data_IF_804638379234
#
_entry.id   IF_804638379234
#
_cell.length_a   1.000
_cell.length_b   1.000
_cell.length_c   1.000
_cell.angle_alpha   90.00
_cell.angle_beta   90.00
_cell.angle_gamma   90.00
#
_symmetry.space_group_name_H-M   'P 1'
#
loop_
_entity.id
_entity.type
_entity.pdbx_description
1 polymer ?
#
# COMPACT_ATOMS: atom_id res chain seq x y z
N UNK A 1 -9.06 -19.91 -14.00
CA UNK A 1 -10.20 -19.88 -13.29
C UNK A 1 -9.98 -20.08 -11.90
N UNK A 2 -10.08 -19.18 -11.64
CA UNK A 2 -10.80 -18.76 -9.94
C UNK A 2 -11.77 -19.98 -9.11
N UNK A 3 -11.83 -20.34 -7.74
CA UNK A 3 -12.63 -20.94 -7.48
C UNK A 3 -13.31 -19.91 -6.53
N UNK A 4 -14.18 -19.61 -6.59
CA UNK A 4 -15.24 -18.34 -5.71
C UNK A 4 -15.79 -19.40 -3.97
N UNK A 5 -15.60 -20.09 -4.47
CA UNK A 5 -16.32 -21.32 -3.31
C UNK A 5 -15.21 -21.44 -2.37
N UNK A 6 -13.85 -21.67 -2.42
CA UNK A 6 -12.45 -22.00 -1.55
C UNK A 6 -12.11 -20.32 -1.43
N UNK A 7 -11.44 -20.20 0.13
CA UNK A 7 -10.96 -19.19 0.35
C UNK A 7 -9.65 -18.19 -0.36
N UNK A 8 -9.88 -16.89 -0.39
CA UNK A 8 -8.96 -16.65 -1.24
C UNK A 8 -7.84 -15.87 -0.53
N UNK A 9 -6.68 -15.39 -1.03
CA UNK A 9 -6.00 -14.32 -0.27
C UNK A 9 -6.34 -13.11 -0.19
N UNK A 10 -7.74 -12.61 -0.94
CA UNK A 10 -8.49 -11.65 -0.93
C UNK A 10 -9.75 -11.36 0.22
N UNK A 11 -9.77 -12.77 1.22
CA UNK A 11 -11.24 -12.64 1.75
C UNK A 11 -10.78 -11.67 3.24
N UNK A 12 -9.84 -11.14 3.35
CA UNK A 12 -9.27 -10.25 4.20
C UNK A 12 -9.35 -8.75 3.88
N UNK A 13 -8.30 -7.76 4.74
CA UNK A 13 -8.51 -6.75 4.74
C UNK A 13 -7.32 -6.35 4.35
N UNK A 14 -7.28 -5.27 3.21
CA UNK A 14 -5.96 -4.36 2.84
C UNK A 14 -6.03 -3.25 3.31
N UNK A 15 -4.86 -2.30 3.48
CA UNK A 15 -4.92 -0.88 3.90
C UNK A 15 -5.68 -0.10 3.43
N UNK A 16 -5.85 -0.63 1.77
CA UNK A 16 -6.87 0.33 0.94
C UNK A 16 -8.34 -0.01 0.93
N UNK A 17 -8.71 -0.81 1.20
CA UNK A 17 -9.91 -1.44 1.83
C UNK A 17 -10.55 -0.58 3.33
N UNK A 18 -9.63 -0.74 4.15
CA UNK A 18 -9.53 -0.29 5.31
C UNK A 18 -10.37 1.66 5.30
N UNK A 19 -9.02 2.21 4.54
CA UNK A 19 -9.31 3.13 4.21
C UNK A 19 -10.66 3.70 3.74
N UNK A 20 -11.09 2.83 2.63
CA UNK A 20 -12.10 2.88 2.08
C UNK A 20 -13.59 2.61 2.79
N UNK A 21 -13.17 1.79 3.47
CA UNK A 21 -14.60 1.84 5.11
C UNK A 21 -14.72 3.09 5.52
N UNK A 22 -13.60 3.36 5.87
CA UNK A 22 -13.37 4.33 6.71
C UNK A 22 -13.76 5.87 6.15
N UNK A 23 -13.57 6.05 4.57
CA UNK A 23 -14.06 7.54 4.51
C UNK A 23 -15.40 7.25 3.94
N UNK A 24 -15.86 5.98 3.45
CA UNK A 24 -17.28 5.56 3.98
C UNK A 24 -18.38 6.16 5.09
N UNK A 25 -17.48 5.47 6.15
CA UNK A 25 -18.21 6.16 7.31
C UNK A 25 -17.97 7.57 8.20
N UNK A 26 -16.99 8.33 7.69
CA UNK A 26 -17.07 9.58 7.57
C UNK A 26 -18.06 10.56 6.78
N UNK A 27 -18.11 9.85 6.12
CA UNK A 27 -19.04 10.45 4.48
C UNK A 27 -20.70 10.17 5.70
N UNK A 28 -20.80 8.89 5.65
CA UNK A 28 -22.31 8.79 6.80
C UNK A 28 -22.46 9.44 7.99
N UNK A 29 -21.39 9.84 9.02
CA UNK A 29 -21.21 10.56 9.63
C UNK A 29 -21.45 12.32 9.46
N UNK A 30 -20.62 12.52 8.38
CA UNK A 30 -21.38 13.98 8.00
C UNK A 30 -22.80 13.89 7.76
N UNK A 31 -23.48 13.04 7.24
CA UNK A 31 -24.65 13.05 7.31
C UNK A 31 -25.65 12.96 8.30
N UNK A 32 -24.99 12.45 9.83
CA UNK A 32 -25.69 12.11 10.65
C UNK A 32 -26.20 10.80 10.95
N UNK A 33 -25.70 9.94 9.61
CA UNK A 33 -25.84 8.41 9.80
C UNK A 33 -24.72 7.60 10.44
N UNK A 34 -25.52 6.65 11.05
CA UNK A 34 -24.64 5.71 12.13
C UNK A 34 -23.57 5.21 11.48
N UNK A 35 -22.66 4.54 11.80
CA UNK A 35 -21.48 4.27 11.44
C UNK A 35 -21.77 2.51 11.13
N UNK A 36 -21.66 1.16 10.10
CA UNK A 36 -21.93 0.15 9.61
C UNK A 36 -21.05 -1.12 10.55
N UNK A 37 -21.09 -1.50 11.43
CA UNK A 37 -20.05 -2.79 11.38
C UNK A 37 -19.17 -3.27 10.30
N UNK A 38 -18.39 -3.27 10.25
CA UNK A 38 -17.59 -4.10 9.71
C UNK A 38 -17.96 -6.08 9.13
N UNK A 39 -18.12 -6.29 8.45
CA UNK A 39 -18.56 -7.71 8.33
C UNK A 39 -17.31 -8.77 7.74
N UNK A 40 -16.93 -10.16 8.56
CA UNK A 40 -16.37 -10.62 8.33
C UNK A 40 -17.13 -11.54 6.79
N UNK A 41 -17.96 -11.61 6.78
CA UNK A 41 -18.49 -12.35 5.45
C UNK A 41 -19.31 -11.98 4.64
N UNK A 42 -19.64 -10.89 4.85
CA UNK A 42 -19.67 -9.59 3.51
C UNK A 42 -18.50 -9.29 3.32
N UNK A 43 -17.30 -8.89 4.18
CA UNK A 43 -15.82 -8.70 3.26
C UNK A 43 -15.52 -9.67 2.17
N UNK A 44 -15.61 -11.16 2.76
CA UNK A 44 -15.82 -12.23 1.87
C UNK A 44 -16.33 -12.24 0.79
N UNK A 45 -17.72 -11.79 0.67
CA UNK A 45 -18.59 -12.07 -0.42
C UNK A 45 -17.98 -11.16 -1.22
N UNK A 46 -17.60 -10.01 -1.28
CA UNK A 46 -16.96 -8.63 -1.72
C UNK A 46 -15.67 -8.94 -2.43
N UNK A 47 -14.73 -9.78 -1.66
CA UNK A 47 -13.69 -10.09 -2.02
C UNK A 47 -13.47 -11.11 -3.16
N UNK A 48 -14.44 -12.11 -2.82
CA UNK A 48 -14.96 -12.89 -3.67
C UNK A 48 -15.18 -12.52 -5.40
N UNK A 49 -16.58 -11.44 -5.32
CA UNK A 49 -17.05 -10.95 -6.41
C UNK A 49 -15.86 -10.08 -6.98
N UNK A 50 -15.07 -9.55 -6.67
CA UNK A 50 -14.32 -8.92 -7.06
C UNK A 50 -13.13 -9.97 -7.83
N UNK A 51 -12.29 -10.67 -6.87
CA UNK A 51 -12.06 -11.61 -7.74
C UNK A 51 -12.68 -12.39 -9.03
N UNK A 52 -13.57 -12.99 -8.99
CA UNK A 52 -14.49 -13.42 -9.85
C UNK A 52 -14.42 -12.59 -10.91
N UNK A 53 -14.33 -11.27 -11.19
CA UNK A 53 -14.62 -10.27 -12.07
C UNK A 53 -13.68 -10.45 -12.73
N UNK A 54 -12.24 -10.64 -11.79
CA UNK A 54 -11.34 -9.74 -12.64
C UNK A 54 -10.57 -10.80 -13.26
N UNK A 55 -10.51 -12.51 -12.50
CA UNK A 55 -9.79 -13.78 -12.93
C UNK A 55 -10.68 -14.43 -13.68
N UNK A 56 -12.10 -14.28 -13.90
CA UNK A 56 -13.25 -15.61 -14.49
C UNK A 56 -13.95 -14.71 -15.15
N UNK A 57 -14.23 -13.33 -15.24
CA UNK A 57 -14.95 -12.60 -16.56
C UNK A 57 -14.04 -12.06 -17.17
N UNK A 58 -12.96 -11.49 -16.60
CA UNK A 58 -12.10 -10.65 -16.93
C UNK A 58 -12.30 -8.90 -17.03
N UNK A 59 -13.74 -8.66 -16.97
CA UNK A 59 -14.37 -7.77 -16.92
C UNK A 59 -15.79 -7.91 -16.09
N UNK A 60 -16.59 -6.90 -15.75
CA UNK A 60 -18.20 -6.99 -15.92
C UNK A 60 -18.57 -7.12 -16.78
N UNK A 61 -19.78 -8.06 -16.65
CA UNK A 61 -20.56 -8.58 -18.05
C UNK A 61 -21.04 -7.25 -18.50
N UNK A 62 -21.19 -7.25 -19.82
CA UNK A 62 -21.86 -5.48 -20.33
C UNK A 62 -22.86 -6.05 -20.68
N UNK A 63 -24.00 -4.98 -20.66
CA UNK A 63 -25.52 -4.92 -20.81
C UNK A 63 -25.22 -5.18 -21.99
N UNK A 64 -26.32 -6.11 -22.98
CA UNK A 64 -26.73 -6.39 -24.37
C UNK A 64 -27.87 -5.51 -24.74
N UNK A 65 -29.13 -5.04 -23.89
CA UNK A 65 -29.65 -4.20 -24.20
C UNK A 65 -29.81 -2.80 -23.01
N UNK A 66 -30.16 -1.62 -23.32
CA UNK A 66 -30.41 -0.56 -22.84
C UNK A 66 -31.39 -0.55 -21.38
N UNK A 67 -29.94 -0.45 -20.16
CA UNK A 67 -31.11 -0.67 -18.50
C UNK A 67 -31.04 -2.24 -17.97
N UNK A 68 -30.48 -3.22 -18.95
CA UNK A 68 -30.49 -4.47 -18.55
C UNK A 68 -29.59 -4.85 -16.87
N UNK A 69 -28.22 -3.94 -17.25
CA UNK A 69 -27.53 -3.33 -15.80
C UNK A 69 -27.16 -5.11 -15.60
N UNK A 70 -25.81 -5.45 -16.01
CA UNK A 70 -25.53 -7.56 -16.12
C UNK A 70 -23.90 -7.11 -15.21
N UNK A 71 -23.70 -5.58 -14.95
CA UNK A 71 -22.40 -5.78 -14.39
C UNK A 71 -22.31 -6.59 -13.14
N UNK A 72 -23.16 -6.78 -12.27
CA UNK A 72 -23.42 -7.38 -11.02
C UNK A 72 -23.28 -9.00 -11.08
N UNK A 73 -23.17 -9.39 -12.31
CA UNK A 73 -23.03 -11.04 -12.81
C UNK A 73 -21.90 -12.08 -11.92
N UNK A 74 -22.11 -12.85 -11.56
CA UNK A 74 -21.04 -14.16 -11.09
C UNK A 74 -20.73 -14.83 -12.23
N UNK A 75 -19.49 -15.81 -12.30
CA UNK A 75 -19.26 -16.23 -13.38
C UNK A 75 -20.10 -17.70 -13.21
N UNK A 76 -20.77 -18.59 -12.21
CA UNK A 76 -21.70 -18.98 -12.06
C UNK A 76 -23.35 -18.71 -11.40
N UNK A 77 -23.57 -17.34 -11.50
CA UNK A 77 -25.08 -16.60 -11.10
C UNK A 77 -24.68 -15.36 -12.14
N UNK A 78 -25.69 -15.23 -13.12
CA UNK A 78 -25.87 -14.74 -14.15
C UNK A 78 -27.01 -13.59 -13.35
N UNK A 79 -26.75 -12.27 -13.33
CA UNK A 79 -27.71 -11.12 -13.42
C UNK A 79 -28.36 -10.43 -14.06
N UNK A 80 -29.47 -10.16 -14.33
CA UNK A 80 -30.15 -8.77 -14.91
C UNK A 80 -31.34 -8.30 -13.96
N UNK A 81 -31.02 -6.67 -14.28
CA UNK A 81 -31.88 -5.59 -13.22
C UNK A 81 -33.31 -5.78 -13.80
N UNK A 82 -33.85 -6.13 -15.18
CA UNK A 82 -34.99 -6.44 -15.50
C UNK A 82 -35.38 -7.83 -15.21
N UNK A 83 -35.02 -8.62 -14.74
CA UNK A 83 -35.55 -10.36 -14.59
C UNK A 83 -35.42 -10.30 -13.01
N UNK A 84 -36.78 -10.43 -12.54
CA UNK A 84 -36.44 -10.72 -10.92
C UNK A 84 -35.94 -12.25 -10.27
N UNK A 85 -36.18 -13.27 -11.69
CA UNK A 85 -36.10 -14.49 -11.24
C UNK A 85 -34.42 -14.52 -10.97
N UNK A 86 -33.30 -13.50 -11.17
CA UNK A 86 -32.30 -13.39 -11.37
C UNK A 86 -31.54 -12.50 -10.19
N UNK A 87 -32.49 -11.78 -9.54
CA UNK A 87 -32.05 -11.02 -8.18
C UNK A 87 -30.96 -12.11 -7.05
N UNK A 88 -31.95 -12.85 -7.16
CA UNK A 88 -31.34 -14.64 -6.31
C UNK A 88 -29.72 -14.38 -6.34
N UNK A 89 -28.84 -14.04 -7.43
CA UNK A 89 -27.58 -13.83 -7.93
C UNK A 89 -26.89 -13.63 -6.93
N UNK A 90 -27.40 -12.24 -6.43
CA UNK A 90 -26.82 -11.38 -5.27
C UNK A 90 -27.16 -11.35 -4.22
N UNK A 91 -28.37 -10.95 -3.73
CA UNK A 91 -28.99 -11.01 -2.60
C UNK A 91 -28.94 -12.17 -1.64
N UNK A 92 -28.72 -13.58 -2.52
CA UNK A 92 -28.21 -15.01 -1.94
C UNK A 92 -26.72 -15.19 -1.91
N UNK A 93 -25.79 -14.08 -2.57
CA UNK A 93 -24.19 -14.65 -2.87
C UNK A 93 -23.69 -15.03 -1.31
N UNK A 94 -23.68 -14.16 -0.24
CA UNK A 94 -23.30 -14.45 1.17
C UNK A 94 -23.34 -15.81 1.41
N UNK A 95 -24.85 -16.18 1.42
CA UNK A 95 -25.38 -17.46 1.85
C UNK A 95 -24.66 -18.09 0.97
N UNK A 96 -25.19 -18.10 -0.65
CA UNK A 96 -24.69 -19.29 -1.32
C UNK A 96 -23.38 -19.54 -1.57
N UNK A 97 -22.31 -18.29 -1.33
CA UNK A 97 -20.38 -18.67 -0.92
C UNK A 97 -19.89 -19.46 0.91
N UNK A 98 -21.09 -19.59 1.33
CA UNK A 98 -20.88 -20.01 2.45
C UNK A 98 -20.39 -19.46 3.59
N UNK A 99 -20.96 -17.92 3.55
CA UNK A 99 -19.28 -16.58 4.18
C UNK A 99 -20.20 -17.14 5.79
N UNK A 100 -21.07 -17.41 5.94
CA UNK A 100 -21.89 -17.60 7.23
C UNK A 100 -22.80 -16.28 7.74
N UNK A 101 -23.25 -15.57 6.75
CA UNK A 101 -23.77 -14.06 6.66
C UNK A 101 -25.76 -14.74 6.69
N UNK A 102 -26.52 -14.45 7.93
CA UNK A 102 -27.60 -14.96 8.11
C UNK A 102 -28.26 -14.41 7.36
N UNK A 103 -28.39 -13.41 6.32
CA UNK A 103 -29.20 -12.36 5.32
C UNK A 103 -29.06 -12.39 3.80
N UNK A 104 -29.66 -11.11 3.04
CA UNK A 104 -29.44 -10.86 1.54
C UNK A 104 -28.50 -9.47 1.91
N UNK A 105 -27.25 -9.92 1.33
CA UNK A 105 -26.16 -8.69 0.40
C UNK A 105 -26.64 -7.88 -0.50
N UNK A 106 -26.49 -6.83 -0.30
CA UNK A 106 -26.92 -5.77 -1.40
C UNK A 106 -25.06 -5.30 -1.56
N UNK A 107 -25.22 -4.96 -3.01
CA UNK A 107 -23.78 -4.30 -3.63
C UNK A 107 -23.90 -3.04 -4.02
N UNK A 108 -22.78 -2.03 -4.10
CA UNK A 108 -22.39 -1.42 -4.95
C UNK A 108 -21.70 -1.77 -5.64
N UNK A 109 -21.12 -1.58 -6.92
CA UNK A 109 -19.85 -2.14 -7.80
C UNK A 109 -19.00 -1.09 -9.02
N UNK A 110 -18.50 -1.23 -8.45
CA UNK A 110 -17.26 -0.26 -9.38
C UNK A 110 -16.00 -1.24 -10.23
N UNK A 111 -16.28 -0.97 -11.58
CA UNK A 111 -15.06 -2.17 -12.41
C UNK A 111 -14.75 -0.67 -13.52
N UNK A 112 -13.29 -0.97 -13.89
CA UNK A 112 -12.88 0.22 -15.14
C UNK A 112 -12.20 -1.35 -15.62
N UNK A 113 -11.61 -0.61 -16.89
CA UNK A 113 -11.13 -1.35 -18.39
C UNK A 113 -9.14 -1.32 -17.69
N UNK A 114 -9.24 -0.36 -16.72
CA UNK A 114 -7.94 -0.65 -16.35
C UNK A 114 -8.09 -0.75 -14.65
N UNK A 115 -6.66 -0.73 -14.09
CA UNK A 115 -6.60 -0.93 -12.42
C UNK A 115 -7.12 0.29 -11.94
N UNK A 116 -7.92 -0.13 -11.12
CA UNK A 116 -8.68 0.99 -9.96
C UNK A 116 -7.77 0.99 -8.28
N UNK A 117 -6.53 0.31 -8.52
CA UNK A 117 -5.93 0.58 -7.21
C UNK A 117 -5.02 1.68 -8.23
N UNK A 118 -4.65 2.74 -6.91
CA UNK A 118 -3.96 3.88 -7.61
C UNK A 118 -2.38 3.98 -6.43
N UNK A 119 -1.51 4.64 -6.41
CA UNK A 119 -0.53 4.61 -6.01
C UNK A 119 0.03 4.56 -4.18
N UNK A 120 -1.22 4.92 -3.70
CA UNK A 120 -1.62 4.96 -2.23
C UNK A 120 -2.86 4.21 -1.70
N UNK A 121 -3.11 3.96 -0.66
CA UNK A 121 -4.55 3.56 -0.18
C UNK A 121 -5.49 4.60 -0.34
N UNK A 122 -5.30 5.72 0.09
CA UNK A 122 -5.86 7.08 0.22
C UNK A 122 -6.74 7.80 -1.38
N UNK A 123 -5.29 7.37 -1.75
CA UNK A 123 -6.01 7.86 -3.40
C UNK A 123 -7.17 6.93 -4.15
N UNK A 124 -6.62 5.14 -4.11
CA UNK A 124 -7.57 4.33 -4.33
C UNK A 124 -9.00 4.71 -3.80
N UNK A 125 -9.28 4.87 -1.95
CA UNK A 125 -10.28 4.82 -1.67
C UNK A 125 -10.97 6.08 -1.55
N UNK A 126 -10.44 7.11 -1.98
CA UNK A 126 -11.04 8.75 -2.44
C UNK A 126 -11.57 8.89 -3.86
N UNK A 127 -10.88 8.31 -5.07
CA UNK A 127 -11.51 7.74 -6.69
C UNK A 127 -12.55 6.99 -6.33
N UNK A 128 -12.54 5.92 -5.71
CA UNK A 128 -13.53 5.09 -5.50
C UNK A 128 -15.04 5.69 -4.78
N UNK A 129 -14.83 6.54 -3.82
CA UNK A 129 -16.20 6.63 -3.19
C UNK A 129 -16.57 7.80 -3.24
N UNK A 130 -15.79 8.57 -4.24
CA UNK A 130 -16.07 10.08 -4.95
C UNK A 130 -16.75 9.83 -6.08
N UNK A 131 -16.56 8.48 -6.84
CA UNK A 131 -17.66 7.68 -8.43
C UNK A 131 -18.66 7.19 -7.44
N UNK A 132 -18.77 6.87 -6.37
CA UNK A 132 -20.28 6.17 -5.64
C UNK A 132 -20.91 7.56 -5.38
N UNK A 133 -20.69 8.17 -4.95
CA UNK A 133 -21.22 9.50 -4.53
C UNK A 133 -21.65 10.32 -5.68
N UNK A 134 -21.40 10.49 -6.59
CA UNK A 134 -21.65 11.02 -7.81
C UNK A 134 -22.88 10.30 -8.49
N UNK A 135 -22.72 8.99 -8.42
CA UNK A 135 -23.94 8.35 -8.90
C UNK A 135 -24.66 7.67 -8.08
N UNK A 136 -26.16 8.42 -8.15
CA UNK A 136 -27.76 9.00 -7.32
C UNK A 136 -27.83 7.48 -6.79
N UNK A 137 -27.55 6.18 -7.79
CA UNK A 137 -28.10 4.91 -7.08
C UNK A 137 -27.04 4.42 -6.12
N UNK A 138 -26.23 4.36 -6.33
CA UNK A 138 -24.71 4.07 -5.18
C UNK A 138 -24.64 4.88 -4.07
N UNK A 139 -25.09 6.50 -3.87
CA UNK A 139 -24.92 6.94 -3.44
C UNK A 139 -26.41 6.89 -2.49
N UNK A 140 -27.39 6.56 -2.76
CA UNK A 140 -28.76 6.29 -2.10
C UNK A 140 -28.57 5.08 -1.30
N UNK A 141 -27.52 4.01 -1.98
CA UNK A 141 -27.35 2.73 -0.78
C UNK A 141 -26.33 3.45 0.04
N UNK A 142 -25.51 3.64 0.19
CA UNK A 142 -24.55 4.26 1.07
C UNK A 142 -24.81 5.00 2.05
N UNK A 143 -25.80 5.64 1.58
CA UNK A 143 -26.65 6.97 2.68
C UNK A 143 -28.07 6.46 3.06
N UNK A 144 -28.73 5.13 2.53
CA UNK A 144 -30.02 4.85 3.35
C UNK A 144 -30.80 5.83 2.28
N UNK A 145 -30.59 6.46 1.26
CA UNK A 145 -32.22 6.97 0.90
C UNK A 145 -32.69 6.43 -0.52
N UNK A 146 -33.22 7.08 -0.71
CA UNK A 146 -34.58 6.34 -1.84
C UNK A 146 -35.07 4.93 -1.34
N UNK A 147 -35.14 4.08 -1.93
CA UNK A 147 -35.49 2.50 -1.74
C UNK A 147 -34.91 2.11 -0.72
N UNK A 148 -34.15 2.70 0.08
CA UNK A 148 -33.46 2.24 1.13
C UNK A 148 -33.66 2.68 2.78
N UNK A 149 -34.54 3.46 2.29
CA UNK A 149 -34.79 4.53 3.64
C UNK A 149 -35.31 3.74 4.90
N UNK A 150 -36.10 2.99 4.67
CA UNK A 150 -36.42 1.38 5.88
C UNK A 150 -35.12 0.52 5.73
N UNK A 151 -34.17 0.91 5.45
CA UNK A 151 -33.05 -0.23 5.61
C UNK A 151 -32.20 0.80 6.68
N UNK A 152 -31.71 -0.61 7.94
CA UNK A 152 -30.71 -0.24 8.51
C UNK A 152 -29.80 -1.07 8.92
N UNK A 153 -28.30 -0.60 7.94
CA UNK A 153 -27.32 -1.29 7.85
C UNK A 153 -26.53 -1.64 9.02
N UNK A 154 -26.01 -2.97 9.17
CA UNK A 154 -26.23 -3.45 10.15
C UNK A 154 -24.70 -4.54 10.25
N UNK A 155 -24.44 -4.68 8.69
CA UNK A 155 -23.22 -5.19 8.56
C UNK A 155 -22.61 -4.33 7.05
N UNK A 156 -21.13 -4.12 7.02
CA UNK A 156 -20.60 -4.13 5.29
C UNK A 156 -19.42 -4.61 5.49
N UNK A 157 -18.87 -5.23 4.25
CA UNK A 157 -18.01 -5.52 3.75
C UNK A 157 -17.18 -5.00 2.59
N UNK A 158 -15.88 -4.98 2.23
CA UNK A 158 -15.67 -3.84 1.15
C UNK A 158 -14.60 -4.85 0.66
N UNK A 159 -14.50 -4.60 -0.88
CA UNK A 159 -13.39 -5.51 -1.30
C UNK A 159 -12.08 -4.43 -2.55
N UNK A 160 -11.52 -4.49 -3.10
CA UNK A 160 -10.82 -3.97 -3.81
C UNK A 160 -9.62 -4.69 -4.67
N UNK A 161 -9.75 -4.84 -5.42
CA UNK A 161 -9.19 -6.05 -6.59
C UNK A 161 -8.86 -5.79 -8.17
N UNK A 162 -7.14 -5.43 -8.47
CA UNK A 162 -6.88 -5.26 -9.62
C UNK A 162 -8.37 -3.88 -10.25
N UNK A 163 -8.90 -4.38 -11.35
CA UNK A 163 -10.15 -3.43 -11.84
C UNK A 163 -11.44 -3.41 -11.39
N UNK A 164 -11.58 -3.96 -10.13
CA UNK A 164 -12.72 -3.90 -9.37
C UNK A 164 -12.88 -3.55 -7.94
N UNK A 165 -13.95 -2.98 -7.55
CA UNK A 165 -13.96 -2.80 -6.28
C UNK A 165 -15.76 -2.66 -5.77
N UNK A 166 -15.81 -3.61 -4.67
CA UNK A 166 -17.51 -3.62 -4.26
C UNK A 166 -17.66 -3.44 -2.48
N UNK A 167 -18.92 -3.06 -2.33
CA UNK A 167 -19.07 -2.70 -0.88
C UNK A 167 -20.39 -3.21 -1.19
N UNK A 168 -20.35 -4.15 -0.26
CA UNK A 168 -21.88 -5.00 0.60
C UNK A 168 -22.23 -4.58 1.56
N UNK A 169 -23.96 -4.56 1.93
CA UNK A 169 -23.84 -4.22 2.43
C UNK A 169 -25.02 -5.05 3.33
N UNK A 170 -25.69 -5.16 4.60
CA UNK A 170 -26.31 -6.21 5.01
C UNK A 170 -27.44 -5.56 6.36
N UNK A 171 -28.42 -5.72 6.78
CA UNK A 171 -29.43 -5.60 7.68
C UNK A 171 -29.35 -6.06 8.44
N UNK A 172 -29.07 -7.27 8.83
CA UNK A 172 -28.33 -8.25 10.06
C UNK A 172 -27.33 -7.74 10.13
N UNK A 173 -26.89 -8.41 12.18
CA UNK A 173 -25.57 -8.32 12.58
C UNK A 173 -24.92 -9.45 11.48
N UNK A 174 -23.87 -9.31 11.38
CA UNK A 174 -22.97 -10.83 11.16
C UNK A 174 -22.25 -11.59 12.29
N UNK A 175 -22.84 -13.08 12.51
CA UNK A 175 -22.61 -13.62 13.51
C UNK A 175 -20.89 -13.96 13.56
N UNK A 176 -20.21 -13.63 12.32
CA UNK A 176 -19.09 -14.25 12.30
C UNK A 176 -17.94 -13.00 12.47
N UNK A 177 -18.55 -12.09 13.05
CA UNK A 177 -17.51 -10.96 13.58
C UNK A 177 -16.59 -9.55 12.39
N UNK A 178 -15.67 -9.76 12.79
CA UNK A 178 -15.03 -8.47 11.94
C UNK A 178 -13.81 -9.24 11.11
N UNK A 179 -13.35 -9.07 10.00
CA UNK A 179 -12.52 -9.36 9.02
C UNK A 179 -11.22 -9.26 9.29
N UNK A 180 -10.40 -10.69 9.32
CA UNK A 180 -9.07 -10.44 9.50
C UNK A 180 -8.58 -9.26 8.62
N UNK A 181 -7.16 -8.73 8.77
CA UNK A 181 -6.67 -7.66 7.80
C UNK A 181 -5.14 -8.23 7.46
N UNK A 182 -4.97 -8.38 6.26
CA UNK A 182 -4.00 -9.64 5.44
C UNK A 182 -2.81 -8.69 5.65
N UNK A 183 -2.08 -9.94 6.50
CA UNK A 183 -0.43 -9.24 6.73
C UNK A 183 -0.24 -8.59 7.85
N UNK A 184 -1.22 -8.28 8.26
CA UNK A 184 -1.27 -7.68 10.07
C UNK A 184 -1.12 -9.03 11.03
N UNK A 185 0.20 -8.03 11.59
CA UNK A 185 0.84 -8.16 12.55
C UNK A 185 0.36 -7.48 14.24
N UNK A 186 -0.60 -7.96 14.85
CA UNK A 186 -1.16 -7.03 16.28
C UNK A 186 0.15 -7.06 17.10
N UNK A 187 0.89 -8.10 17.30
CA UNK A 187 1.68 -7.80 18.27
C UNK A 187 3.28 -6.37 17.76
N UNK A 188 3.57 -7.18 16.35
CA UNK A 188 4.80 -6.45 15.97
C UNK A 188 4.16 -5.04 15.39
N UNK A 189 2.72 -4.79 15.32
CA UNK A 189 1.65 -3.19 15.43
C UNK A 189 2.60 -2.18 16.52
N UNK A 190 2.32 -3.42 17.38
CA UNK A 190 2.09 -2.72 18.82
C UNK A 190 3.54 -2.14 19.11
N UNK A 191 4.48 -3.09 18.97
CA UNK A 191 6.09 -3.28 19.16
C UNK A 191 6.70 -2.26 18.77
N UNK A 192 6.22 -1.62 17.30
CA UNK A 192 6.93 -0.74 16.39
C UNK A 192 6.25 0.66 16.66
N UNK A 193 5.26 0.32 17.84
CA UNK A 193 4.15 1.50 18.02
C UNK A 193 4.18 2.48 19.54
N UNK A 194 5.24 2.55 20.04
CA UNK A 194 5.71 2.71 21.77
C UNK A 194 4.28 3.04 22.02
N UNK A 195 3.79 4.54 21.71
CA UNK A 195 2.71 5.15 22.36
C UNK A 195 1.37 3.92 22.71
N UNK A 196 1.62 2.82 21.20
CA UNK A 196 0.28 1.85 21.42
C UNK A 196 1.05 0.40 22.50
N UNK A 197 2.02 0.23 22.37
CA UNK A 197 2.26 -0.81 23.70
C UNK A 197 2.17 -0.30 25.02
N UNK A 198 2.40 1.29 25.53
CA UNK A 198 1.85 1.69 26.11
C UNK A 198 0.65 1.70 26.58
N UNK A 199 0.55 1.98 25.53
CA UNK A 199 -1.67 1.89 25.79
C UNK A 199 -2.28 0.52 26.30
N UNK A 200 -1.79 -0.18 25.56
CA UNK A 200 -2.42 -1.80 24.70
C UNK A 200 -1.82 -2.76 25.77
N UNK A 201 -0.25 -2.56 25.86
CA UNK A 201 0.63 -3.81 26.29
C UNK A 201 0.39 -4.99 25.05
N UNK A 202 -0.15 -6.09 25.07
CA UNK A 202 -0.14 -7.32 24.25
C UNK A 202 -1.60 -7.09 23.72
N UNK A 203 -2.45 -6.72 24.06
CA UNK A 203 -3.75 -6.45 23.75
C UNK A 203 -3.88 -6.74 22.43
N UNK A 204 -4.15 -8.13 21.53
CA UNK A 204 -4.32 -7.54 19.70
C UNK A 204 -5.77 -7.15 19.31
N UNK A 205 -6.67 -7.85 20.25
CA UNK A 205 -7.69 -7.38 19.92
C UNK A 205 -7.83 -5.64 20.00
N UNK A 206 -7.70 -5.07 20.68
CA UNK A 206 -7.12 -3.54 20.59
C UNK A 206 -6.38 -2.71 19.52
N UNK A 207 -5.17 -3.61 19.42
CA UNK A 207 -4.18 -3.39 17.88
C UNK A 207 -4.54 -3.25 16.53
N UNK A 208 -5.73 -4.18 16.47
CA UNK A 208 -6.51 -4.26 15.40
C UNK A 208 -7.54 -3.35 15.32
N UNK A 209 -8.54 -3.34 16.71
CA UNK A 209 -9.22 -2.11 16.35
C UNK A 209 -8.61 -0.81 16.09
N UNK A 210 -7.35 -0.53 17.01
CA UNK A 210 -6.53 0.38 16.72
C UNK A 210 -6.07 0.80 14.92
N UNK A 211 -5.76 -0.28 14.62
CA UNK A 211 -5.35 -0.22 13.14
C UNK A 211 -6.45 0.24 12.66
N UNK A 212 -7.50 -0.58 12.13
CA UNK A 212 -9.03 -0.34 11.79
C UNK A 212 -9.55 1.20 11.84
N UNK A 213 -9.49 1.65 13.11
CA UNK A 213 -10.22 2.99 13.26
C UNK A 213 -9.32 4.38 12.73
N UNK A 214 -7.38 4.28 12.96
CA UNK A 214 -7.01 5.56 13.26
C UNK A 214 -5.63 4.81 12.19
N UNK A 215 -5.01 3.30 12.88
CA UNK A 215 -3.83 3.25 12.39
C UNK A 215 -3.64 3.54 10.95
N UNK A 216 -4.11 2.60 9.61
CA UNK A 216 -4.37 2.45 8.34
C UNK A 216 -4.11 4.52 8.03
N UNK A 217 -5.16 5.49 8.42
CA UNK A 217 -5.02 6.60 7.93
C UNK A 217 -4.02 7.41 8.57
N UNK A 218 -3.70 6.89 9.61
CA UNK A 218 -2.61 7.53 10.20
C UNK A 218 -0.97 7.54 9.46
N UNK A 219 -1.45 6.42 7.99
CA UNK A 219 0.00 5.99 8.02
C UNK A 219 0.93 4.80 9.07
N UNK A 220 0.69 4.73 10.04
CA UNK A 220 1.36 4.32 10.86
C UNK A 220 1.85 2.71 10.61
N UNK A 221 2.89 2.41 10.74
CA UNK A 221 3.98 1.61 10.60
C UNK A 221 3.59 -0.45 10.70
N UNK A 222 3.10 -0.62 10.48
CA UNK A 222 3.32 -2.28 10.80
C UNK A 222 4.31 -3.28 10.63
N UNK A 223 5.33 -2.73 10.21
CA UNK A 223 6.49 -3.33 9.79
C UNK A 223 7.45 -2.51 10.69
N UNK A 224 7.82 -1.41 11.26
CA UNK A 224 8.96 -1.24 11.54
C UNK A 224 9.57 -1.17 12.70
N UNK A 225 9.23 -2.75 13.72
CA UNK A 225 9.56 -3.86 14.43
C UNK A 225 10.01 -4.72 13.99
N UNK A 226 11.45 -5.51 13.63
CA UNK A 226 11.67 -6.42 13.67
C UNK A 226 12.16 -7.41 14.50
N UNK A 227 11.54 -8.19 15.17
CA UNK A 227 11.88 -9.35 15.94
C UNK A 227 13.34 -10.01 15.99
N UNK A 228 13.34 -10.67 14.64
CA UNK A 228 14.67 -11.02 14.18
C UNK A 228 16.06 -10.20 14.74
N UNK A 229 15.67 -8.67 14.51
CA UNK A 229 16.79 -8.16 14.47
C UNK A 229 16.77 -7.65 15.84
N UNK A 230 16.04 -7.66 16.89
CA UNK A 230 16.09 -7.24 18.15
C UNK A 230 16.47 -9.23 19.00
N UNK A 231 15.99 -9.97 18.77
CA UNK A 231 16.85 -11.27 19.11
C UNK A 231 18.22 -11.12 18.75
N UNK A 232 18.53 -10.82 17.40
CA UNK A 232 19.89 -10.79 17.20
C UNK A 232 20.88 -10.38 18.06
N UNK A 233 20.31 -8.92 18.20
CA UNK A 233 20.84 -8.17 19.42
C UNK A 233 21.62 -8.25 20.70
N UNK A 234 20.66 -9.13 21.19
CA UNK A 234 20.81 -9.72 22.68
C UNK A 234 21.00 -11.51 22.94
N UNK A 235 22.12 -11.72 23.56
CA UNK A 235 22.64 -12.82 23.49
C UNK A 235 21.49 -13.96 24.72
N UNK A 236 20.95 -12.97 25.66
CA UNK A 236 20.13 -13.78 26.78
C UNK A 236 19.21 -13.63 25.94
N UNK A 237 18.28 -13.35 25.31
CA UNK A 237 17.05 -13.61 24.15
C UNK A 237 16.99 -14.54 23.44
N UNK A 238 18.23 -14.73 22.84
CA UNK A 238 18.69 -15.31 21.49
C UNK A 238 18.75 -17.00 22.31
N UNK A 239 19.47 -16.74 23.47
CA UNK A 239 19.26 -18.34 24.48
C UNK A 239 17.87 -18.85 25.11
N UNK A 240 16.84 -17.74 25.31
CA UNK A 240 15.54 -17.91 26.10
C UNK A 240 15.01 -18.00 24.99
N UNK A 241 14.51 -17.17 23.54
CA UNK A 241 13.88 -17.84 22.75
C UNK A 241 14.08 -17.91 21.25
N UNK A 242 15.60 -17.95 20.89
CA UNK A 242 16.15 -18.58 19.52
C UNK A 242 15.68 -17.31 18.58
N UNK A 243 14.95 -17.87 17.66
CA UNK A 243 14.41 -17.19 16.51
C UNK A 243 13.04 -16.98 16.55
N UNK A 244 12.50 -17.65 17.87
CA UNK A 244 10.99 -17.09 17.87
C UNK A 244 10.68 -15.52 18.11
N UNK A 245 10.02 -15.54 16.94
CA UNK A 245 9.35 -13.74 16.58
C UNK A 245 8.19 -13.54 17.55
N UNK A 246 7.14 -14.27 17.68
CA UNK A 246 6.11 -13.51 18.96
C UNK A 246 7.00 -13.36 19.77
N UNK A 247 7.83 -14.48 20.86
CA UNK A 247 8.20 -14.44 21.63
C UNK A 247 9.13 -13.10 22.19
N UNK A 248 9.99 -12.66 20.66
CA UNK A 248 10.32 -11.28 21.11
C UNK A 248 9.58 -10.29 20.65
N UNK A 249 8.49 -9.90 20.25
CA UNK A 249 7.64 -9.24 20.46
C UNK A 249 7.03 -8.82 21.48
N UNK A 250 6.51 -9.94 21.93
CA UNK A 250 6.00 -9.80 23.47
C UNK A 250 7.08 -9.52 24.80
N UNK A 251 8.36 -9.53 24.37
CA UNK A 251 9.00 -9.21 25.30
C UNK A 251 9.16 -8.13 25.45
N UNK A 252 9.70 -7.67 23.92
CA UNK A 252 9.96 -5.82 23.95
C UNK A 252 9.06 -4.93 24.35
N UNK A 253 7.57 -5.10 24.12
CA UNK A 253 6.36 -4.75 24.81
C UNK A 253 6.55 -4.79 26.18
N UNK A 254 6.56 -6.08 27.38
CA UNK A 254 6.62 -5.86 28.13
C UNK A 254 7.43 -5.68 28.96
N UNK A 255 8.72 -6.00 28.19
CA UNK A 255 9.74 -5.54 29.36
C UNK A 255 10.97 -4.59 28.14
N UNK A 256 10.90 -5.06 27.17
CA UNK A 256 11.95 -4.37 26.23
C UNK A 256 12.28 -3.06 26.49
N UNK A 257 11.07 -1.79 26.65
CA UNK A 257 11.00 -0.81 26.30
C UNK A 257 11.23 -0.28 28.01
N UNK A 258 10.89 -1.09 28.55
CA UNK A 258 11.20 -0.57 29.86
C UNK A 258 12.29 -0.78 30.32
N UNK A 259 13.22 -1.78 29.90
CA UNK A 259 14.53 -1.85 30.38
C UNK A 259 15.53 -1.16 29.14
N UNK A 260 15.25 -0.21 28.03
CA UNK A 260 15.83 0.71 27.32
C UNK A 260 16.50 -0.10 26.19
N UNK A 261 16.09 -1.23 26.08
CA UNK A 261 16.65 -2.10 25.01
C UNK A 261 16.20 -1.45 23.31
N UNK A 262 17.32 -1.68 22.81
CA UNK A 262 17.26 -0.80 21.29
C UNK A 262 16.81 -2.00 20.54
N UNK A 263 15.44 -1.93 19.71
CA UNK A 263 14.82 -3.02 18.56
C UNK A 263 15.69 -3.20 17.56
N UNK A 264 17.21 -2.42 17.53
CA UNK A 264 18.22 -2.54 16.09
C UNK A 264 19.40 -2.40 16.86
N UNK A 265 19.20 -3.01 17.93
CA UNK A 265 20.89 -3.52 18.54
C UNK A 265 21.69 -4.02 17.95
N UNK A 266 21.33 -5.17 16.82
CA UNK A 266 21.91 -5.82 15.77
C UNK A 266 21.80 -5.28 14.73
N UNK A 267 22.79 -4.74 13.65
CA UNK A 267 22.99 -4.22 12.35
C UNK A 267 23.09 -5.58 11.64
N UNK A 268 21.80 -5.26 10.48
CA UNK A 268 21.61 -6.61 9.86
C UNK A 268 22.34 -6.22 8.58
N UNK A 269 22.70 -5.07 8.07
CA UNK A 269 22.81 -4.18 6.97
C UNK A 269 24.82 -4.23 6.77
N UNK A 270 24.96 -4.39 8.42
CA UNK A 270 26.70 -4.59 8.30
C UNK A 270 26.94 -5.84 8.23
N UNK A 271 26.36 -6.89 8.54
CA UNK A 271 26.13 -8.12 8.74
C UNK A 271 25.73 -9.15 7.23
N UNK A 272 24.95 -8.48 6.36
CA UNK A 272 25.20 -8.59 5.19
C UNK A 272 26.07 -8.17 4.43
N UNK A 273 26.58 -6.60 4.24
CA UNK A 273 27.48 -6.30 3.57
C UNK A 273 28.85 -6.81 4.21
N UNK A 274 29.26 -7.66 5.27
CA UNK A 274 30.41 -8.60 5.66
C UNK A 274 30.34 -9.62 5.00
N UNK A 275 29.11 -10.08 4.74
CA UNK A 275 28.84 -11.52 4.19
C UNK A 275 27.88 -11.93 2.38
N UNK A 276 29.05 -11.49 1.55
CA UNK A 276 28.64 -11.28 0.33
C UNK A 276 27.62 -12.42 -0.20
N UNK A 277 27.62 -13.53 0.49
CA UNK A 277 26.96 -15.22 0.18
C UNK A 277 25.95 -14.74 0.44
N UNK A 278 25.62 -14.21 1.55
CA UNK A 278 24.42 -13.97 2.25
C UNK A 278 23.29 -12.95 1.90
N UNK A 279 24.59 -11.77 1.29
CA UNK A 279 23.99 -10.24 0.61
C UNK A 279 23.33 -11.16 -1.05
N UNK A 280 23.85 -11.90 -1.74
CA UNK A 280 23.77 -12.56 -2.49
C UNK A 280 22.41 -13.99 -2.53
N UNK A 281 22.19 -14.42 -1.27
CA UNK A 281 20.92 -15.10 -0.94
C UNK A 281 19.73 -14.45 -1.02
N UNK A 282 20.24 -13.62 -0.13
CA UNK A 282 18.46 -12.75 0.71
C UNK A 282 18.65 -11.62 0.38
N UNK A 283 19.07 -11.06 -0.42
CA UNK A 283 19.38 -9.14 -0.90
C UNK A 283 19.63 -8.60 0.38
N UNK A 284 18.57 -7.67 0.12
CA UNK A 284 18.41 -6.64 1.70
C UNK A 284 17.53 -6.78 2.13
N UNK A 285 17.19 -8.41 3.09
CA UNK A 285 16.37 -8.85 3.53
C UNK A 285 16.77 -8.91 5.10
N UNK A 286 16.97 -7.90 5.59
CA UNK A 286 17.32 -7.92 7.28
C UNK A 286 16.65 -9.07 8.34
N UNK A 287 15.40 -9.09 7.59
CA UNK A 287 14.99 -10.29 8.63
C UNK A 287 15.40 -11.42 8.66
N UNK A 288 15.91 -11.83 7.17
CA UNK A 288 16.04 -13.10 6.62
C UNK A 288 17.38 -13.29 7.21
N UNK A 289 18.53 -12.29 7.22
CA UNK A 289 19.81 -12.13 7.66
C UNK A 289 19.79 -12.23 9.23
N UNK A 290 19.08 -11.54 9.90
CA UNK A 290 18.88 -11.68 11.52
C UNK A 290 18.56 -12.75 11.85
N UNK A 291 17.78 -13.99 10.98
CA UNK A 291 17.35 -15.56 11.63
C UNK A 291 18.46 -15.89 11.20
N UNK A 292 19.06 -15.87 9.87
CA UNK A 292 20.79 -16.58 9.74
C UNK A 292 21.67 -16.08 10.98
N UNK A 293 21.52 -15.39 11.49
CA UNK A 293 23.09 -14.62 12.18
C UNK A 293 22.15 -15.73 14.01
N UNK A 294 21.04 -15.93 13.77
CA UNK A 294 19.92 -16.44 15.60
C UNK A 294 20.48 -18.03 15.01
N UNK A 295 20.51 -18.56 14.15
CA UNK A 295 19.74 -19.62 14.05
C UNK A 295 21.44 -20.64 13.46
N UNK A 296 22.00 -20.02 12.42
CA UNK A 296 23.73 -20.68 11.98
C UNK A 296 25.14 -19.89 12.29
N UNK A 297 24.66 -17.99 12.03
CA UNK A 297 25.91 -17.33 11.76
C UNK A 297 26.99 -17.46 12.83
N UNK A 298 26.26 -17.23 13.84
CA UNK A 298 26.96 -17.80 15.30
C UNK A 298 28.59 -18.88 15.19
N UNK A 299 27.80 -19.33 14.84
CA UNK A 299 27.95 -21.10 15.04
C UNK A 299 29.23 -21.21 13.65
N UNK A 300 29.04 -20.72 12.36
CA UNK A 300 29.69 -20.27 11.09
C UNK A 300 30.80 -19.62 11.66
N UNK A 301 30.76 -18.66 12.79
CA UNK A 301 31.76 -17.55 12.83
C UNK A 301 31.62 -16.58 11.99
N UNK A 302 30.63 -15.74 11.41
CA UNK A 302 30.61 -15.03 10.38
C UNK A 302 30.92 -13.67 10.91
N UNK A 303 31.04 -12.91 10.13
CA UNK A 303 32.28 -11.52 10.71
C UNK A 303 30.89 -10.69 10.28
N UNK A 304 30.93 -9.32 11.34
CA UNK A 304 29.88 -8.75 11.53
C UNK A 304 30.46 -7.38 10.91
N UNK A 305 31.79 -6.97 10.82
CA UNK A 305 32.61 -5.91 10.19
C UNK A 305 33.92 -6.02 8.96
N UNK A 306 33.50 -7.03 8.21
CA UNK A 306 33.48 -7.33 6.73
C UNK A 306 33.89 -5.87 5.91
N UNK A 307 33.00 -5.10 6.15
CA UNK A 307 32.75 -4.37 5.23
C UNK A 307 33.18 -3.26 5.61
N UNK A 308 33.91 -1.86 4.53
CA UNK A 308 34.96 -0.54 5.52
C UNK A 308 33.59 0.34 4.45
N UNK A 309 32.53 0.46 5.41
CA UNK A 309 31.92 1.51 4.53
C UNK A 309 32.36 3.20 4.34
N UNK A 310 33.80 3.31 4.82
CA UNK A 310 34.43 4.65 4.46
C UNK A 310 35.74 4.34 3.70
N UNK A 311 35.57 2.67 3.19
CA UNK A 311 36.29 2.03 1.71
C UNK A 311 35.59 2.49 0.36
N UNK A 312 34.09 1.91 0.93
CA UNK A 312 33.14 2.01 -0.15
C UNK A 312 32.93 4.01 -0.46
N UNK A 313 32.80 4.71 0.28
CA UNK A 313 32.53 6.43 0.50
C UNK A 313 33.53 6.71 -0.47
N UNK A 314 34.93 6.45 -0.19
CA UNK A 314 35.90 6.88 -0.93
C UNK A 314 36.01 6.20 -2.27
N UNK A 315 35.97 5.29 -2.57
CA UNK A 315 35.36 4.44 -3.93
C UNK A 315 34.67 5.04 -4.79
N UNK A 316 33.60 5.67 -4.14
CA UNK A 316 32.47 6.28 -5.13
C UNK A 316 32.07 7.40 -4.29
N UNK A 317 32.50 8.69 -5.06
CA UNK A 317 32.27 9.77 -4.62
C UNK A 317 30.56 10.28 -4.77
N UNK A 318 29.75 9.85 -5.52
CA UNK A 318 28.48 10.26 -5.40
C UNK A 318 27.39 9.66 -4.31
N UNK A 319 28.39 8.33 -3.95
CA UNK A 319 27.99 7.74 -2.29
C UNK A 319 28.50 8.95 -1.48
N UNK A 320 29.50 9.75 -1.37
CA UNK A 320 30.18 10.22 -0.29
C UNK A 320 29.44 11.78 -0.43
N UNK A 321 29.06 12.59 -1.55
CA UNK A 321 28.30 13.22 -1.96
C UNK A 321 26.85 13.59 -1.43
N UNK A 322 26.43 12.12 -0.94
CA UNK A 322 24.88 11.62 -0.83
C UNK A 322 24.31 11.52 1.06
N UNK A 323 25.59 10.85 1.38
CA UNK A 323 25.52 10.73 2.60
C UNK A 323 26.40 11.27 3.34
N UNK A 324 27.24 11.58 3.06
CA UNK A 324 28.25 12.52 3.93
C UNK A 324 29.57 11.61 4.57
N UNK A 325 29.06 11.65 5.93
CA UNK A 325 29.74 10.74 6.88
C UNK A 325 28.72 9.73 7.60
N UNK A 326 28.03 9.33 7.42
CA UNK A 326 26.73 8.51 7.47
C UNK A 326 27.23 7.79 6.79
N UNK A 327 28.08 6.32 7.41
CA UNK A 327 28.66 4.86 6.95
C UNK A 327 27.40 3.97 7.11
N UNK A 328 26.36 4.23 7.95
CA UNK A 328 25.52 3.04 8.03
C UNK A 328 24.41 3.51 6.51
N UNK A 329 24.14 4.63 6.55
CA UNK A 329 23.41 5.14 5.00
C UNK A 329 24.48 4.28 3.73
N UNK A 330 25.82 5.20 3.76
CA UNK A 330 26.52 3.90 2.74
C UNK A 330 26.12 2.67 3.03
N UNK A 331 26.58 1.98 3.56
CA UNK A 331 26.53 0.79 4.32
C UNK A 331 25.19 -0.26 3.63
N UNK A 332 23.70 0.34 3.79
CA UNK A 332 22.61 0.05 3.65
C UNK A 332 22.76 0.24 1.96
N UNK A 333 23.10 1.80 2.04
CA UNK A 333 23.27 1.68 0.02
C UNK A 333 24.27 0.25 -0.52
N UNK A 334 24.90 -0.31 0.03
CA UNK A 334 25.94 -0.81 -0.56
C UNK A 334 25.00 -2.16 -0.51
N UNK A 335 23.88 -2.55 0.40
CA UNK A 335 23.54 -3.61 0.75
C UNK A 335 21.88 -3.74 -0.15
N UNK A 336 20.80 -2.37 -0.74
CA UNK A 336 20.15 -2.32 -1.65
C UNK A 336 20.71 -2.05 -2.77
N UNK A 337 21.69 -1.67 -3.34
CA UNK A 337 21.93 -1.01 -4.72
C UNK A 337 23.62 -1.41 -4.91
N UNK A 338 24.26 -1.02 -4.12
CA UNK A 338 25.49 -1.33 -4.64
C UNK A 338 26.55 -2.07 -4.93
N UNK A 339 26.13 -3.91 -4.55
CA UNK A 339 26.53 -5.26 -4.33
C UNK A 339 25.95 -5.66 -6.00
N UNK A 340 24.61 -5.10 -6.41
CA UNK A 340 23.90 -5.10 -7.50
C UNK A 340 24.72 -4.55 -8.90
N UNK A 341 25.12 -3.43 -8.40
CA UNK A 341 25.26 -1.80 -9.61
C UNK A 341 27.00 -2.41 -9.69
N UNK A 342 27.50 -3.31 -9.22
CA UNK A 342 29.15 -4.06 -8.92
C UNK A 342 29.78 -2.31 -8.64
N UNK A 343 29.71 -1.93 -7.29
CA UNK A 343 30.30 -0.73 -6.80
C UNK A 343 31.55 -1.47 -6.52
N UNK A 344 32.67 -0.77 -6.62
CA UNK A 344 33.85 -0.73 -5.87
C UNK A 344 33.56 -0.65 -3.98
N UNK A 345 34.05 -1.53 -3.76
CA UNK A 345 33.94 -1.71 -2.39
C UNK A 345 35.39 -1.04 -1.10
N UNK A 346 36.65 -0.42 -2.37
CA UNK A 346 37.39 0.29 -2.08
C UNK A 346 38.57 0.62 -3.08
N UNK A 347 39.21 1.83 -2.85
CA UNK A 347 40.04 1.98 -3.93
C UNK A 347 41.08 1.25 -3.88
N UNK A 348 41.28 0.56 -5.25
CA UNK A 348 42.77 -0.54 -5.45
C UNK A 348 44.11 0.13 -5.19
N UNK A 349 44.92 -0.32 -4.50
CA UNK A 349 45.98 0.04 -4.00
C UNK A 349 46.91 0.29 -5.60
N UNK A 350 46.98 1.62 -5.44
CA UNK A 350 47.68 2.12 -6.88
C UNK A 350 48.99 1.56 -7.18
N UNK A 351 49.61 0.74 -7.89
CA UNK A 351 50.14 0.08 -8.61
C UNK A 351 51.69 1.25 -8.81
N UNK A 352 52.53 1.27 -7.50
CA UNK A 352 53.38 2.35 -7.68
C UNK A 352 53.95 2.73 -9.26
N UNK A 353 54.11 3.60 -9.99
CA UNK A 353 55.20 3.80 -10.77
C UNK A 353 56.14 3.62 -11.06
N UNK A 354 56.62 2.58 -11.89
CA UNK A 354 58.38 2.44 -11.89
C UNK A 354 58.59 1.28 -12.90
N UNK A 355 57.80 1.91 -14.39
CA UNK A 355 58.99 1.22 -15.45
C UNK A 355 59.32 2.93 -15.97
N UNK A 356 60.67 2.65 -16.72
CA UNK A 356 61.07 4.11 -17.30
C UNK A 356 60.54 3.81 -19.10
N UNK A 357 60.39 5.62 -19.36
CA UNK A 357 59.72 5.49 -20.57
C UNK A 357 61.05 4.99 -21.74
N UNK A 358 60.54 4.76 -22.82
CA UNK A 358 61.74 5.29 -23.85
C UNK A 358 61.21 5.49 -25.18
N UNK A 359 61.80 6.16 -25.43
CA UNK A 359 61.75 6.93 -26.89
C UNK A 359 60.79 8.10 -27.40
N UNK A 360 60.94 9.26 -27.20
CA UNK A 360 60.10 10.23 -27.72
C UNK A 360 59.75 10.16 -29.50
N UNK A 361 59.47 11.11 -30.21
CA UNK A 361 59.62 12.18 -30.56
C UNK A 361 58.17 12.21 -31.45
N UNK A 362 57.45 13.62 -31.08
CA UNK A 362 57.15 15.67 -31.36
C UNK A 362 55.95 14.91 -32.70
N UNK A 363 55.70 16.37 -32.58
CA UNK A 363 54.74 17.13 -33.63
C UNK A 363 53.57 16.68 -33.61
N UNK A 364 52.65 18.24 -33.41
CA UNK A 364 52.37 19.52 -32.90
C UNK A 364 51.10 20.13 -33.15
N UNK A 365 50.97 21.35 -32.31
CA UNK A 365 49.79 22.23 -32.60
C UNK A 365 49.10 21.96 -31.83
N UNK A 366 48.66 23.57 -31.05
CA UNK A 366 47.69 24.19 -30.60
C UNK A 366 46.72 24.45 -31.42
N UNK A 367 45.27 25.15 -30.63
CA UNK A 367 44.56 26.04 -30.85
C UNK A 367 43.00 25.97 -31.81
N UNK A 368 42.19 25.86 -30.83
CA UNK A 368 40.80 26.64 -31.10
C UNK A 368 39.74 25.64 -31.63
N UNK A 369 38.05 25.77 -30.96
CA UNK A 369 37.11 25.79 -31.33
C UNK A 369 36.91 27.05 -32.72
N UNK A 370 35.79 26.47 -33.16
CA UNK A 370 34.51 27.38 -33.37
C UNK A 370 33.15 26.26 -33.07
N UNK A 371 32.17 26.97 -32.36
CA UNK A 371 30.67 26.07 -32.61
C UNK A 371 30.03 26.82 -33.97
N UNK A 372 29.71 25.57 -34.07
CA UNK A 372 28.16 25.57 -35.14
C UNK A 372 26.96 24.61 -34.86
N UNK A 373 25.47 25.67 -34.81
CA UNK A 373 24.26 25.52 -35.11
C UNK A 373 24.13 24.25 -35.53
N UNK A 374 22.96 23.36 -35.35
CA UNK A 374 21.95 23.05 -36.16
C UNK A 374 21.61 21.60 -36.61
N UNK A 375 20.82 20.59 -35.60
CA UNK A 375 19.91 20.35 -36.46
C UNK A 375 18.70 19.55 -35.57
N UNK A 376 17.58 19.24 -35.74
CA UNK A 376 16.03 18.57 -35.45
C UNK A 376 16.47 17.68 -35.56
N UNK A 377 16.49 16.52 -34.56
CA UNK A 377 15.82 15.05 -34.79
C UNK A 377 14.32 15.39 -33.68
N UNK A 378 13.30 14.81 -34.57
CA UNK A 378 12.04 14.51 -34.34
C UNK A 378 11.93 13.37 -33.47
N UNK A 379 11.79 13.43 -32.01
CA UNK A 379 11.26 11.89 -31.23
C UNK A 379 10.47 12.09 -31.02
N UNK A 380 8.82 11.51 -31.53
CA UNK A 380 7.19 11.71 -30.88
C UNK A 380 7.14 11.23 -29.59
N UNK A 381 6.72 11.92 -28.90
CA UNK A 381 6.13 11.54 -27.23
C UNK A 381 4.53 11.25 -27.50
N UNK A 382 4.20 9.83 -27.04
CA UNK A 382 3.19 9.24 -26.94
C UNK A 382 2.17 9.82 -26.10
N UNK A 383 1.45 10.50 -26.82
CA UNK A 383 0.36 10.72 -25.27
C UNK A 383 -0.61 9.55 -24.80
N UNK A 384 -0.59 9.73 -23.80
CA UNK A 384 -1.01 8.51 -22.74
C UNK A 384 -2.95 9.08 -23.08
N UNK A 385 -3.70 8.00 -23.23
CA UNK A 385 -4.88 8.40 -23.76
C UNK A 385 -5.70 7.94 -22.06
N UNK A 386 -6.48 9.49 -22.01
CA UNK A 386 -7.56 9.68 -21.00
C UNK A 386 -9.08 8.95 -21.63
N UNK A 387 -9.88 7.88 -20.45
CA UNK A 387 -10.90 7.52 -21.40
C UNK A 387 -11.68 6.76 -19.92
N UNK A 388 -12.65 7.82 -18.92
CA UNK A 388 -13.67 7.09 -18.18
C UNK A 388 -14.73 7.77 -19.00
N UNK A 389 -15.19 7.05 -19.70
CA UNK A 389 -16.69 7.73 -20.72
C UNK A 389 -17.73 7.52 -19.63
N UNK A 390 -18.86 8.67 -19.57
CA UNK A 390 -20.45 8.45 -19.30
C UNK A 390 -20.25 9.37 -19.75
N UNK A 391 -21.79 8.64 -20.09
CA UNK A 391 -23.33 8.85 -21.44
C UNK A 391 -24.15 9.20 -20.26
N UNK A 392 -24.24 10.75 -19.81
CA UNK A 392 -25.56 10.98 -20.10
C UNK A 392 -26.15 13.11 -19.55
N UNK A 393 -26.91 13.41 -20.61
CA UNK A 393 -26.89 15.00 -20.30
C UNK A 393 -27.78 15.45 -19.36
N UNK A 394 -27.95 17.05 -19.45
CA UNK A 394 -28.94 17.38 -18.87
C UNK A 394 -29.41 18.17 -17.67
N UNK A 395 -29.73 18.91 -16.98
CA UNK A 395 -28.54 20.73 -16.83
C UNK A 395 -28.64 21.17 -15.51
N UNK A 396 -27.86 21.86 -15.33
CA UNK A 396 -27.39 22.16 -14.06
C UNK A 396 -28.83 23.17 -13.25
N UNK A 397 -28.73 23.58 -12.47
CA UNK A 397 -29.61 24.19 -10.98
C UNK A 397 -29.24 24.55 -9.87
N UNK A 398 -28.93 26.09 -9.96
CA UNK A 398 -27.84 26.68 -8.90
C UNK A 398 -28.01 26.43 -7.52
N UNK A 399 -26.69 26.60 -7.20
CA UNK A 399 -26.33 26.68 -5.74
C UNK A 399 -26.49 28.34 -4.88
N UNK A 400 -27.47 28.00 -3.72
CA UNK A 400 -28.09 28.90 -3.15
C UNK A 400 -26.87 29.39 -1.59
N UNK A 401 -26.47 30.79 -2.10
CA UNK A 401 -26.36 31.92 -0.64
C UNK A 401 -25.25 31.37 0.39
N UNK A 402 -24.10 31.54 0.80
CA UNK A 402 -23.09 31.83 1.68
C UNK A 402 -23.63 32.97 2.65
N UNK A 403 -23.29 32.43 4.26
CA UNK A 403 -23.27 33.11 5.28
C UNK A 403 -21.89 34.27 5.05
N UNK A 404 -22.11 35.37 5.96
CA UNK A 404 -21.44 36.35 5.37
C UNK A 404 -20.31 36.71 6.42
N UNK A 405 -18.97 37.49 6.21
CA UNK A 405 -18.15 37.66 6.66
C UNK A 405 -16.84 38.47 6.20
N UNK A 406 -16.69 39.78 6.27
CA UNK A 406 -15.36 40.51 5.50
C UNK A 406 -15.75 40.86 4.02
N UNK A 407 -16.35 41.68 3.87
CA UNK A 407 -15.88 43.68 2.99
C UNK A 407 -14.63 43.29 1.89
N UNK A 408 -15.68 43.98 1.12
CA UNK A 408 -15.24 45.12 -0.12
C UNK A 408 -14.15 44.26 -1.53
N UNK A 409 -14.45 44.84 -2.91
CA UNK A 409 -15.17 45.68 -3.60
C UNK A 409 -15.30 44.82 -4.90
N UNK A 410 -15.94 45.61 -6.04
CA UNK A 410 -16.50 44.64 -7.17
C UNK A 410 -15.23 44.81 -8.30
N UNK A 411 -14.85 43.61 -8.87
CA UNK A 411 -14.68 44.00 -10.44
C UNK A 411 -15.38 42.90 -11.29
N UNK A 412 -15.57 43.90 -12.47
CA UNK A 412 -16.00 43.63 -13.62
C UNK A 412 -15.21 42.67 -14.37
N UNK A 413 -15.28 41.58 -15.02
CA UNK A 413 -14.93 40.95 -16.29
C UNK A 413 -14.42 39.60 -16.23
N UNK A 414 -15.07 38.90 -16.89
CA UNK A 414 -14.55 37.64 -17.89
C UNK A 414 -13.76 36.86 -17.22
N UNK A 415 -13.69 35.79 -18.33
CA UNK A 415 -12.86 34.85 -18.24
C UNK A 415 -11.96 33.57 -17.41
N UNK A 416 -12.81 32.54 -16.97
CA UNK A 416 -12.16 31.88 -15.58
C UNK A 416 -11.41 30.51 -17.02
N UNK A 417 -10.10 30.58 -17.35
CA UNK A 417 -9.07 29.25 -17.60
C UNK A 417 -7.56 29.20 -17.19
N UNK A 418 -7.23 28.49 -16.58
CA UNK A 418 -5.88 28.21 -16.44
C UNK A 418 -5.46 28.67 -14.88
N UNK A 419 -5.20 27.99 -13.86
CA UNK A 419 -3.96 28.13 -13.25
C UNK A 419 -3.26 26.48 -12.64
N UNK A 420 -2.36 26.70 -13.90
CA UNK A 420 -1.56 25.01 -13.16
C UNK A 420 -0.54 25.20 -12.34
N UNK A 421 -0.14 24.97 -10.88
CA UNK A 421 0.42 24.68 -9.64
C UNK A 421 1.56 24.09 -9.95
N UNK A 422 2.74 24.63 -10.28
CA UNK A 422 4.12 24.76 -10.45
C UNK A 422 4.62 24.14 -8.72
N UNK A 423 5.52 22.89 -9.38
CA UNK A 423 6.41 22.25 -7.86
C UNK A 423 7.81 23.01 -8.17
N UNK A 424 8.64 23.51 -6.90
CA UNK A 424 9.91 24.11 -7.33
C UNK A 424 10.24 22.91 -5.87
N UNK A 425 11.48 22.13 -6.14
CA UNK A 425 12.44 21.36 -5.29
C UNK A 425 14.05 22.74 -5.50
N UNK A 426 14.57 22.73 -4.17
CA UNK A 426 15.81 23.62 -4.23
C UNK A 426 16.95 22.21 -3.58
N UNK A 427 17.83 23.11 -4.74
CA UNK A 427 19.56 22.71 -4.37
C UNK A 427 20.14 21.73 -4.03
#
# INVERSE_FOLDING_TARGET
MVNIYTPTAQDGLSSAEIVLYDQLMDYRAQLGLPAIPLSKALTTTAARHVVDIADNLGTAVSDQLPGENRAHSWSDAAYNAKDPNTYGAIWNAPARLGTGYAGYGFEILATGTGSVVRSTPEQTASVLLTAWKMSSGHNAVMTNQGDWKSYSWNAVGVAVYKNSAAIWFGREADPTGGPAIDGFDPLRYLAGNADLAQAFGTDTAAAQSHYIQFGAREGRSTTAFNPHQYLAGYGDLMAAFGSDAQAAENHYIQSGLREGRSATAFDADAYLASNPDLLAAFGSDRDAASRHYIDSGRMEQRRLDGFDAAAYERANPDIAAAFGADLTAATRHYVEYGYHEHRRTAIPPSAAQGAPLAGSEVDSLQFSAPVEEGSLILGRLAEAPADLTWAAGVPAVPLAAPLPGIGMVPFHGSDAQSLMLAFAVPV
#
